data_IF_168223547238
#
_entry.id   IF_168223547238
#
_cell.length_a   1.000
_cell.length_b   1.000
_cell.length_c   1.000
_cell.angle_alpha   90.00
_cell.angle_beta   90.00
_cell.angle_gamma   90.00
#
_symmetry.space_group_name_H-M   'P 1'
#
loop_
_entity.id
_entity.type
_entity.pdbx_description
1 polymer ?
#
# COMPACT_ATOMS: atom_id res chain seq x y z
N UNK A 1 17.74 -24.51 45.11
CA UNK A 1 16.23 -24.23 45.51
C UNK A 1 15.23 -24.19 44.22
N UNK A 2 14.73 -25.45 44.02
CA UNK A 2 13.67 -25.32 43.09
C UNK A 2 12.38 -24.20 44.01
N UNK A 3 12.11 -24.01 42.59
CA UNK A 3 10.21 -24.08 42.34
C UNK A 3 9.47 -23.46 41.08
N UNK A 4 9.00 -24.81 40.49
CA UNK A 4 8.38 -24.47 39.51
C UNK A 4 6.98 -24.70 39.48
N UNK A 5 6.06 -23.42 38.96
CA UNK A 5 4.67 -23.22 39.23
C UNK A 5 3.69 -22.60 37.85
N UNK A 6 2.82 -23.56 37.42
CA UNK A 6 2.08 -23.37 36.42
C UNK A 6 1.07 -22.69 36.85
N UNK A 7 0.06 -22.09 35.36
CA UNK A 7 -0.87 -21.38 35.29
C UNK A 7 -2.29 -21.35 35.81
N UNK A 8 -3.02 -20.60 36.35
CA UNK A 8 -3.96 -20.78 37.14
C UNK A 8 -5.40 -20.61 36.04
N UNK A 9 -6.02 -21.79 36.10
CA UNK A 9 -7.59 -21.97 35.35
C UNK A 9 -8.33 -21.29 35.86
N UNK A 10 -9.29 -21.04 34.46
CA UNK A 10 -10.45 -20.59 34.30
C UNK A 10 -11.35 -20.13 35.63
N UNK A 11 -12.23 -19.21 36.00
CA UNK A 11 -13.08 -19.10 36.95
C UNK A 11 -14.09 -18.72 36.30
N UNK A 12 -15.29 -19.21 36.08
CA UNK A 12 -16.46 -19.19 36.00
C UNK A 12 -17.52 -18.63 36.96
N UNK A 13 -17.94 -17.14 36.09
CA UNK A 13 -18.67 -16.45 37.41
C UNK A 13 -20.11 -16.67 36.25
N UNK A 14 -20.90 -17.64 37.45
CA UNK A 14 -22.44 -17.13 37.34
C UNK A 14 -23.40 -16.24 37.40
N UNK A 15 -24.24 -15.86 36.87
CA UNK A 15 -25.79 -15.23 37.19
C UNK A 15 -25.20 -13.40 38.09
N UNK A 16 -25.46 -12.49 36.75
CA UNK A 16 -26.60 -11.54 37.69
C UNK A 16 -27.24 -11.04 36.27
N UNK A 17 -28.45 -11.31 36.04
CA UNK A 17 -29.56 -11.39 34.90
C UNK A 17 -29.42 -9.60 34.26
N UNK A 18 -28.97 -9.48 32.65
CA UNK A 18 -29.93 -8.63 32.33
C UNK A 18 -30.64 -9.48 31.73
N UNK A 19 -32.00 -9.20 31.78
CA UNK A 19 -33.74 -9.83 31.01
C UNK A 19 -33.56 -8.73 30.28
N UNK A 20 -33.03 -9.61 29.01
CA UNK A 20 -33.16 -8.85 27.28
C UNK A 20 -34.34 -9.12 27.31
N UNK A 21 -35.54 -8.39 27.01
CA UNK A 21 -36.79 -8.56 26.88
C UNK A 21 -36.81 -9.34 25.39
N UNK A 22 -37.14 -10.87 25.27
CA UNK A 22 -37.14 -11.55 23.63
C UNK A 22 -38.67 -10.21 23.52
N UNK A 23 -38.41 -9.40 22.60
CA UNK A 23 -40.04 -8.93 21.91
C UNK A 23 -40.06 -10.05 20.92
N UNK A 24 -40.77 -10.85 21.33
CA UNK A 24 -41.62 -11.73 20.33
C UNK A 24 -42.34 -11.48 19.07
N UNK A 25 -41.34 -11.15 18.21
CA UNK A 25 -42.10 -10.61 16.71
C UNK A 25 -42.33 -11.88 15.97
N UNK A 26 -43.22 -12.00 16.85
CA UNK A 26 -44.28 -13.43 15.55
C UNK A 26 -44.74 -12.56 14.56
N UNK A 27 -43.94 -12.45 14.27
CA UNK A 27 -43.78 -12.28 12.57
C UNK A 27 -43.85 -12.95 11.48
N UNK A 28 -44.60 -13.84 10.74
CA UNK A 28 -44.61 -15.39 10.13
C UNK A 28 -44.30 -14.12 8.85
N UNK A 29 -43.27 -13.54 8.39
CA UNK A 29 -42.97 -13.51 7.02
C UNK A 29 -42.54 -14.66 5.99
N UNK A 30 -43.76 -14.87 5.25
CA UNK A 30 -43.59 -15.94 4.29
C UNK A 30 -42.89 -15.16 3.38
N UNK A 31 -41.17 -14.78 3.46
CA UNK A 31 -40.23 -15.29 2.15
C UNK A 31 -39.87 -16.37 1.64
N UNK A 32 -40.09 -16.45 0.42
CA UNK A 32 -39.33 -18.17 0.00
C UNK A 32 -37.83 -17.98 1.27
N UNK A 33 -37.36 -18.51 1.77
CA UNK A 33 -36.24 -19.13 2.29
C UNK A 33 -35.12 -19.25 1.12
N UNK A 34 -35.41 -19.07 0.32
CA UNK A 34 -34.46 -19.19 -1.50
C UNK A 34 -34.20 -17.97 -1.32
N UNK A 35 -34.65 -17.24 -1.29
CA UNK A 35 -34.48 -15.44 -1.55
C UNK A 35 -33.34 -14.87 -0.94
N UNK A 36 -33.22 -15.41 0.51
CA UNK A 36 -32.58 -14.89 1.88
C UNK A 36 -30.85 -15.82 1.58
N UNK A 37 -31.06 -16.83 0.74
CA UNK A 37 -30.11 -17.45 0.74
C UNK A 37 -29.48 -16.85 -0.61
N UNK A 38 -29.80 -16.48 -1.79
CA UNK A 38 -29.30 -16.20 -2.86
C UNK A 38 -28.58 -14.73 -2.40
N UNK A 39 -29.27 -13.83 -1.64
CA UNK A 39 -28.69 -12.81 -0.81
C UNK A 39 -27.81 -13.07 -0.04
N UNK A 40 -27.33 -13.85 0.99
CA UNK A 40 -26.10 -14.44 1.58
C UNK A 40 -24.74 -14.47 0.58
N UNK A 41 -24.98 -14.83 -0.86
CA UNK A 41 -24.21 -15.37 -1.56
C UNK A 41 -23.68 -14.60 -2.26
N UNK A 42 -24.41 -13.80 -2.87
CA UNK A 42 -24.23 -12.61 -3.41
C UNK A 42 -23.25 -11.80 -2.31
N UNK A 43 -24.13 -11.52 -1.33
CA UNK A 43 -22.69 -10.72 -0.32
C UNK A 43 -21.60 -11.88 0.50
N UNK A 44 -21.13 -12.51 -0.07
CA UNK A 44 -19.96 -13.71 0.22
C UNK A 44 -19.60 -13.13 -0.59
N UNK A 45 -19.67 -13.71 -1.90
CA UNK A 45 -19.04 -13.46 -3.73
C UNK A 45 -18.47 -12.11 -3.50
N UNK A 46 -19.24 -10.69 -3.11
CA UNK A 46 -18.90 -9.50 -3.18
C UNK A 46 -17.59 -8.91 -1.84
N UNK A 47 -17.67 -9.58 -1.12
CA UNK A 47 -16.61 -9.72 0.37
C UNK A 47 -15.09 -10.66 0.04
N UNK A 48 -15.54 -11.70 -1.18
CA UNK A 48 -14.19 -12.35 -1.52
C UNK A 48 -14.01 -11.47 -2.69
N UNK A 49 -14.13 -11.01 -3.54
CA UNK A 49 -13.63 -9.91 -4.61
C UNK A 49 -13.24 -8.71 -3.70
N UNK A 50 -14.13 -8.08 -3.01
CA UNK A 50 -13.42 -6.23 -2.47
C UNK A 50 -12.47 -7.14 -1.63
N UNK A 51 -11.91 -8.34 -0.61
CA UNK A 51 -10.67 -8.77 -0.10
C UNK A 51 -9.67 -8.32 -1.11
N UNK A 52 -9.89 -9.61 -2.22
CA UNK A 52 -8.55 -9.63 -3.30
C UNK A 52 -8.27 -8.33 -3.94
N UNK A 53 -9.14 -7.12 -4.21
CA UNK A 53 -8.94 -6.03 -4.95
C UNK A 53 -7.87 -5.26 -3.68
N UNK A 54 -8.80 -5.42 -2.34
CA UNK A 54 -7.70 -4.88 -1.56
C UNK A 54 -6.29 -5.60 -0.93
N UNK A 55 -6.13 -6.64 -1.09
CA UNK A 55 -4.78 -7.12 -1.18
C UNK A 55 -4.02 -6.52 -2.51
N UNK A 56 -4.29 -6.86 -3.59
CA UNK A 56 -3.92 -6.50 -4.91
C UNK A 56 -3.60 -4.53 -4.64
N UNK A 57 -4.35 -3.90 -4.03
CA UNK A 57 -4.02 -2.46 -4.23
C UNK A 57 -2.47 -2.60 -3.33
N UNK A 58 -2.77 -3.21 -1.88
CA UNK A 58 -1.57 -3.56 -0.79
C UNK A 58 -0.40 -3.56 -1.71
N UNK A 59 -0.23 -4.39 -2.53
CA UNK A 59 0.46 -4.87 -3.50
C UNK A 59 1.35 -4.07 -4.03
N UNK A 60 0.02 -3.62 -4.65
CA UNK A 60 0.46 -2.37 -5.94
C UNK A 60 1.31 -0.91 -5.21
N UNK A 61 0.83 -0.86 -3.25
CA UNK A 61 1.72 0.41 -2.16
C UNK A 61 3.04 0.11 -2.06
N UNK A 62 3.02 -1.49 -1.90
CA UNK A 62 4.78 -2.11 -1.37
C UNK A 62 5.44 -2.13 -2.59
N UNK A 63 5.07 -2.05 -4.26
CA UNK A 63 5.70 -2.08 -5.37
C UNK A 63 6.38 -0.55 -5.40
N UNK A 64 5.30 0.19 -5.53
CA UNK A 64 5.29 2.38 -5.35
C UNK A 64 6.32 2.31 -4.19
N UNK A 65 6.09 1.87 -2.92
CA UNK A 65 7.07 1.57 -2.07
C UNK A 65 8.59 1.77 -2.10
N UNK A 66 8.69 0.42 -2.84
CA UNK A 66 9.93 -0.22 -2.91
C UNK A 66 10.99 1.32 -4.01
N UNK A 67 9.87 1.77 -4.76
CA UNK A 67 10.83 2.26 -6.30
C UNK A 67 11.25 4.22 -5.49
N UNK A 68 10.59 4.46 -4.22
CA UNK A 68 10.90 5.50 -3.44
C UNK A 68 12.08 5.44 -2.53
N UNK A 69 13.16 5.86 -2.58
CA UNK A 69 14.59 5.73 -2.14
C UNK A 69 14.48 6.10 -0.03
N UNK A 70 13.41 6.83 0.09
CA UNK A 70 13.60 7.49 1.32
C UNK A 70 12.15 6.81 1.91
N UNK A 71 11.67 6.28 1.55
CA UNK A 71 10.72 4.81 2.30
C UNK A 71 10.94 3.83 1.86
N UNK A 72 11.12 3.34 0.67
CA UNK A 72 12.22 1.63 0.29
C UNK A 72 11.96 0.88 1.49
N UNK A 73 12.88 1.08 2.45
CA UNK A 73 13.16 0.34 4.08
C UNK A 73 12.30 0.50 5.05
N UNK A 74 11.24 1.22 5.05
CA UNK A 74 10.07 1.53 5.80
C UNK A 74 8.66 0.17 5.75
N UNK A 75 9.02 -0.65 6.21
CA UNK A 75 7.92 -1.75 5.84
C UNK A 75 6.56 -1.29 6.37
N UNK A 76 6.23 -0.34 7.04
CA UNK A 76 5.02 -0.07 7.90
C UNK A 76 4.91 1.43 7.51
N UNK A 77 5.56 2.18 6.24
CA UNK A 77 5.24 3.12 6.19
C UNK A 77 3.45 3.77 5.59
N UNK A 78 2.95 4.34 6.24
CA UNK A 78 1.74 5.03 5.63
C UNK A 78 1.16 5.41 4.65
N UNK A 79 0.00 4.75 3.81
CA UNK A 79 -0.39 5.17 2.41
C UNK A 79 -0.05 6.34 2.21
N UNK A 80 -0.54 7.58 2.98
CA UNK A 80 -0.76 8.97 2.92
C UNK A 80 0.90 9.08 2.68
N UNK A 81 1.78 8.94 3.10
CA UNK A 81 3.27 8.82 3.14
C UNK A 81 3.67 8.25 1.70
N UNK A 82 3.79 7.29 1.33
CA UNK A 82 3.66 6.91 0.43
C UNK A 82 3.81 7.30 -0.80
N UNK A 83 2.27 7.72 -1.12
CA UNK A 83 1.73 9.27 -2.14
C UNK A 83 2.73 9.97 -1.97
N UNK A 84 2.82 10.99 -0.90
CA UNK A 84 3.16 12.17 -1.22
C UNK A 84 4.93 12.05 -1.28
N UNK A 85 6.13 10.72 -1.13
CA UNK A 85 6.92 10.95 -1.50
C UNK A 85 7.11 10.30 -2.97
N UNK A 86 6.11 9.63 -3.01
CA UNK A 86 6.36 9.35 -4.91
C UNK A 86 6.01 10.49 -5.52
N UNK A 87 5.24 11.18 -5.01
CA UNK A 87 4.62 12.65 -5.99
C UNK A 87 6.04 13.60 -6.53
N UNK A 88 6.58 13.57 -4.34
CA UNK A 88 8.24 14.68 -4.39
C UNK A 88 9.00 13.84 -4.87
N UNK A 89 9.97 12.75 -5.28
CA UNK A 89 10.62 11.86 -5.73
C UNK A 89 10.15 11.98 -7.42
N UNK A 90 9.13 11.72 -7.76
CA UNK A 90 9.03 12.27 -9.47
C UNK A 90 9.49 13.56 -9.88
N UNK A 91 8.99 14.38 -9.41
CA UNK A 91 9.40 15.96 -9.37
C UNK A 91 11.14 16.41 -8.87
N UNK A 92 11.50 15.52 -7.99
CA UNK A 92 13.13 15.69 -7.63
C UNK A 92 13.58 15.17 -9.62
N UNK A 93 13.66 13.72 -9.32
CA UNK A 93 13.83 12.79 -10.85
C UNK A 93 14.07 13.65 -11.54
N UNK A 94 13.04 14.41 -12.27
CA UNK A 94 12.54 15.21 -13.68
C UNK A 94 13.01 16.67 -14.06
N UNK A 95 13.47 17.10 -12.19
CA UNK A 95 14.54 18.07 -12.35
C UNK A 95 15.69 17.64 -12.55
N UNK A 96 16.10 16.78 -11.77
CA UNK A 96 17.96 16.15 -12.01
C UNK A 96 17.31 15.92 -13.45
N UNK A 97 16.50 14.89 -14.55
CA UNK A 97 17.10 14.85 -15.78
C UNK A 97 16.90 15.87 -16.47
N UNK A 98 16.24 17.60 -16.36
CA UNK A 98 16.65 18.27 -16.90
C UNK A 98 17.95 18.97 -17.13
N UNK A 99 18.51 18.95 -16.06
CA UNK A 99 19.47 19.39 -15.48
C UNK A 99 20.75 18.78 -16.22
N UNK A 100 20.91 16.70 -16.00
CA UNK A 100 21.83 16.36 -16.69
C UNK A 100 21.56 16.58 -18.02
N UNK A 101 20.69 16.38 -19.14
CA UNK A 101 20.46 17.05 -20.07
C UNK A 101 21.20 17.83 -20.85
N UNK A 102 20.96 19.33 -20.38
CA UNK A 102 21.45 20.68 -19.87
C UNK A 102 23.29 20.20 -20.20
N UNK A 103 23.40 19.60 -18.72
CA UNK A 103 24.75 19.45 -18.76
C UNK A 103 25.67 18.83 -20.20
N UNK A 104 24.84 17.46 -20.15
CA UNK A 104 25.14 16.38 -21.65
C UNK A 104 25.66 17.43 -22.64
N UNK A 105 24.49 18.56 -23.12
CA UNK A 105 24.57 19.36 -24.21
C UNK A 105 25.89 20.15 -23.81
N UNK A 106 25.77 21.04 -23.00
CA UNK A 106 27.22 21.55 -22.99
C UNK A 106 28.21 21.30 -23.02
N UNK A 107 28.30 20.23 -22.32
CA UNK A 107 29.70 18.90 -22.70
C UNK A 107 29.78 18.65 -23.72
N UNK A 108 29.03 18.52 -24.78
CA UNK A 108 28.91 18.10 -26.42
C UNK A 108 29.27 19.27 -27.06
N UNK A 109 28.99 20.33 -26.87
CA UNK A 109 29.42 21.30 -27.67
C UNK A 109 31.22 22.13 -27.18
N UNK A 110 31.28 21.83 -25.68
CA UNK A 110 32.70 21.91 -25.13
C UNK A 110 33.59 21.21 -25.87
N UNK A 111 33.39 19.44 -26.12
CA UNK A 111 34.48 18.61 -26.81
C UNK A 111 34.31 18.89 -28.52
N UNK A 112 32.96 19.34 -29.14
CA UNK A 112 33.40 19.83 -30.65
C UNK A 112 34.28 21.29 -30.78
N UNK A 113 33.97 22.52 -29.71
CA UNK A 113 34.83 23.32 -29.71
C UNK A 113 36.14 22.80 -29.80
N UNK A 114 36.74 21.74 -28.89
CA UNK A 114 38.08 21.24 -28.49
C UNK A 114 38.58 20.43 -29.84
N UNK A 115 37.49 20.16 -30.57
CA UNK A 115 38.07 19.26 -31.35
C UNK A 115 38.48 19.82 -32.82
N UNK A 116 37.79 21.17 -33.24
CA UNK A 116 37.98 21.86 -33.91
C UNK A 116 39.26 22.65 -33.58
N UNK A 117 39.76 23.32 -32.61
CA UNK A 117 41.01 23.66 -32.31
C UNK A 117 41.72 22.76 -32.55
N UNK A 118 41.80 21.44 -31.85
CA UNK A 118 42.70 20.54 -32.11
C UNK A 118 43.06 20.37 -33.87
N UNK A 119 41.79 20.51 -34.63
CA UNK A 119 42.22 19.90 -36.22
C UNK A 119 43.12 21.00 -36.78
N UNK A 120 42.59 22.61 -36.54
CA UNK A 120 43.17 23.48 -36.82
C UNK A 120 44.65 23.51 -36.49
N UNK A 121 45.49 23.26 -34.92
CA UNK A 121 46.29 23.20 -34.29
C UNK A 121 47.28 22.10 -35.91
N UNK A 122 46.62 21.46 -36.36
CA UNK A 122 47.36 20.48 -36.77
C UNK A 122 47.27 20.01 -38.29
N UNK A 123 46.52 21.09 -38.40
CA UNK A 123 47.02 21.18 -40.06
C UNK A 123 47.03 22.78 -40.16
N UNK A 124 47.99 23.80 -39.31
CA UNK A 124 48.93 24.65 -38.91
C UNK A 124 50.19 24.26 -39.36
#
# INVERSE_FOLDING_TARGET
STKVDYPAAKRLKLDSGRVLKQISNNRKCSSPRTSDSEENDKRRTHNVLERQRRNELKLSFFALRDQIPEVANNEKAPKVVILKKATEYVLSIQSDEHRLIAEKEQLRRRREQLKHKLEQLRNS
#
